data_IF_953882331045
#
_entry.id   IF_953882331045
#
_cell.length_a   1.000
_cell.length_b   1.000
_cell.length_c   1.000
_cell.angle_alpha   90.00
_cell.angle_beta   90.00
_cell.angle_gamma   90.00
#
_symmetry.space_group_name_H-M   'P 1'
#
loop_
_entity.id
_entity.type
_entity.pdbx_description
1 polymer ?
#
# COMPACT_ATOMS: atom_id res chain seq x y z
N UNK A 1 25.13 -17.32 -6.62
CA UNK A 1 23.36 -17.52 -6.82
C UNK A 1 22.89 -17.75 -5.12
N UNK A 2 23.69 -18.10 -3.45
CA UNK A 2 22.97 -17.75 -3.00
C UNK A 2 23.06 -16.54 -2.36
N UNK A 3 23.28 -15.60 -2.55
CA UNK A 3 23.37 -14.04 -2.13
C UNK A 3 22.50 -13.08 -2.68
N UNK A 4 22.11 -13.65 -3.96
CA UNK A 4 20.57 -12.91 -4.32
C UNK A 4 19.51 -13.61 -3.97
N UNK A 5 19.70 -15.18 -3.67
CA UNK A 5 18.06 -15.27 -2.45
C UNK A 5 17.93 -14.82 -1.37
N UNK A 6 19.19 -14.83 -0.72
CA UNK A 6 18.82 -13.83 1.02
C UNK A 6 18.99 -12.74 0.68
N UNK A 7 19.53 -11.87 -0.38
CA UNK A 7 18.77 -10.53 -0.51
C UNK A 7 17.34 -10.48 -0.91
N UNK A 8 16.66 -10.84 -2.00
CA UNK A 8 15.11 -10.86 -1.96
C UNK A 8 14.66 -11.57 -0.96
N UNK A 9 14.94 -12.45 -0.21
CA UNK A 9 14.28 -12.98 0.97
C UNK A 9 14.13 -11.81 1.67
N UNK A 10 15.83 -11.28 2.16
CA UNK A 10 15.08 -10.00 3.41
C UNK A 10 14.12 -8.90 2.96
N UNK A 11 14.39 -8.55 1.28
CA UNK A 11 13.40 -7.51 0.85
C UNK A 11 11.83 -8.12 0.91
N UNK A 12 11.76 -9.26 0.28
CA UNK A 12 10.42 -10.15 0.39
C UNK A 12 9.66 -9.77 2.35
N UNK A 13 10.82 -10.29 2.96
CA UNK A 13 10.18 -9.92 4.94
C UNK A 13 9.97 -8.95 5.27
N UNK A 14 10.73 -7.77 4.83
CA UNK A 14 10.41 -6.19 5.49
C UNK A 14 8.65 -5.77 4.60
N UNK A 15 9.28 -6.21 3.52
CA UNK A 15 7.96 -5.73 2.70
C UNK A 15 6.56 -6.33 3.11
N UNK A 16 6.13 -7.04 3.27
CA UNK A 16 5.50 -8.60 3.70
C UNK A 16 4.82 -8.23 5.30
N UNK A 17 5.76 -7.85 6.42
CA UNK A 17 5.90 -7.30 7.60
C UNK A 17 5.13 -6.19 7.63
N UNK A 18 5.55 -4.98 6.75
CA UNK A 18 5.10 -3.75 6.46
C UNK A 18 3.51 -3.85 6.21
N UNK A 19 3.12 -4.62 5.05
CA UNK A 19 2.24 -4.60 4.75
C UNK A 19 0.85 -5.19 5.38
N UNK A 20 1.39 -6.53 5.89
CA UNK A 20 0.78 -7.26 6.33
C UNK A 20 0.19 -6.29 8.33
N UNK A 21 1.54 -5.49 8.66
CA UNK A 21 0.94 -4.73 9.66
C UNK A 21 0.08 -3.62 9.46
N UNK A 22 0.27 -3.04 8.27
CA UNK A 22 -0.78 -1.87 7.91
C UNK A 22 -2.03 -2.65 7.19
N UNK A 23 -1.96 -3.57 6.59
CA UNK A 23 -3.43 -4.37 6.24
C UNK A 23 -3.94 -4.90 7.46
N UNK A 24 -3.66 -5.37 8.53
CA UNK A 24 -4.22 -5.36 10.07
C UNK A 24 -5.22 -4.58 10.71
N UNK A 25 -3.98 -3.51 10.45
CA UNK A 25 -4.90 -2.07 11.19
C UNK A 25 -5.97 -2.01 10.00
N UNK A 26 -6.05 -1.90 9.13
CA UNK A 26 -7.52 -1.21 8.22
C UNK A 26 -8.83 -2.84 8.22
N UNK A 27 -8.11 -4.05 8.43
CA UNK A 27 -9.33 -5.23 8.19
C UNK A 27 -9.24 -5.51 9.32
N UNK A 28 -8.33 -6.07 10.02
CA UNK A 28 -8.30 -6.40 11.58
C UNK A 28 -8.29 -5.49 12.91
N UNK A 29 -7.99 -4.10 12.32
CA UNK A 29 -8.45 -3.50 13.15
C UNK A 29 -8.81 -3.22 14.89
N UNK A 30 -9.56 -4.54 15.10
CA UNK A 30 -10.29 -4.80 15.87
C UNK A 30 -10.00 -6.06 16.96
N UNK A 31 -9.15 -6.77 16.22
CA UNK A 31 -8.91 -8.17 16.95
C UNK A 31 -7.29 -7.65 17.76
N UNK A 32 -6.83 -6.26 16.85
CA UNK A 32 -5.62 -6.27 17.34
C UNK A 32 -5.68 -5.50 19.18
N UNK A 33 -6.81 -4.20 18.72
CA UNK A 33 -6.74 -3.12 20.11
C UNK A 33 -7.61 -4.38 20.95
N UNK A 34 -8.60 -5.02 20.74
CA UNK A 34 -9.54 -5.69 21.93
C UNK A 34 -8.13 -7.08 22.50
N UNK A 35 -7.50 -7.28 21.49
CA UNK A 35 -6.16 -8.51 22.16
C UNK A 35 -5.72 -8.07 23.07
N UNK A 36 -5.00 -6.66 22.85
CA UNK A 36 -4.87 -6.13 24.58
C UNK A 36 -5.57 -6.28 25.45
N UNK A 37 -6.71 -6.78 25.75
CA UNK A 37 -7.63 -6.25 26.62
C UNK A 37 -8.93 -8.04 27.45
N UNK A 38 -8.90 -8.41 26.10
CA UNK A 38 -9.04 -10.11 26.73
C UNK A 38 -9.56 -10.97 25.87
N UNK A 39 -9.04 -12.20 25.08
CA UNK A 39 -8.91 -12.86 24.59
C UNK A 39 -10.88 -13.67 24.64
N UNK A 40 -10.61 -13.88 25.97
CA UNK A 40 -11.81 -14.47 26.82
C UNK A 40 -13.42 -13.80 26.33
N UNK A 41 -13.01 -12.55 26.00
CA UNK A 41 -14.56 -11.64 26.02
C UNK A 41 -14.85 -11.69 24.28
N UNK A 42 -14.03 -12.16 23.79
CA UNK A 42 -14.54 -11.69 22.02
C UNK A 42 -14.96 -13.41 21.75
N UNK A 43 -14.47 -14.55 22.25
CA UNK A 43 -15.13 -15.78 22.07
C UNK A 43 -16.54 -16.16 22.89
N UNK A 44 -16.57 -15.28 23.96
CA UNK A 44 -18.27 -15.31 24.76
C UNK A 44 -18.87 -14.30 24.01
N UNK A 45 -18.67 -13.94 22.66
CA UNK A 45 -19.32 -12.68 22.58
C UNK A 45 -19.71 -12.67 20.90
N UNK A 46 -20.04 -13.55 20.13
CA UNK A 46 -20.38 -13.70 18.67
C UNK A 46 -20.31 -12.55 17.96
N UNK A 47 -21.47 -11.35 18.44
CA UNK A 47 -22.04 -10.14 18.45
C UNK A 47 -20.46 -8.81 18.56
N UNK A 48 -19.26 -9.58 19.30
CA UNK A 48 -18.20 -8.31 19.14
C UNK A 48 -17.84 -8.60 17.47
N UNK A 49 -18.01 -9.78 16.69
CA UNK A 49 -17.40 -9.31 15.16
C UNK A 49 -18.39 -8.79 14.43
N UNK A 50 -19.52 -8.31 14.81
CA UNK A 50 -20.69 -7.36 14.25
C UNK A 50 -20.27 -5.98 14.76
N UNK A 51 -19.30 -5.73 15.95
CA UNK A 51 -18.86 -4.38 15.57
C UNK A 51 -17.16 -3.75 15.24
N UNK A 52 -17.37 -5.07 13.82
CA UNK A 52 -16.46 -4.12 12.89
C UNK A 52 -16.42 -2.83 12.82
N UNK A 53 -15.65 -2.19 14.06
CA UNK A 53 -15.56 -0.66 13.89
C UNK A 53 -14.47 -0.12 12.44
N UNK A 54 -13.66 -1.44 12.21
CA UNK A 54 -12.61 -0.37 11.14
C UNK A 54 -13.22 -0.09 9.76
N UNK A 55 -14.77 -0.84 9.41
CA UNK A 55 -14.54 -0.24 7.89
C UNK A 55 -16.04 0.80 8.55
N UNK A 56 -16.11 1.27 9.58
CA UNK A 56 -16.97 2.91 10.12
C UNK A 56 -16.36 3.73 10.52
N UNK A 57 -15.14 3.54 11.28
CA UNK A 57 -14.10 4.64 11.69
C UNK A 57 -13.18 5.07 10.46
N UNK A 58 -13.10 3.86 9.32
CA UNK A 58 -12.19 4.93 8.02
C UNK A 58 -13.52 5.09 7.39
N UNK A 59 -14.69 5.19 7.48
CA UNK A 59 -16.06 5.52 6.50
C UNK A 59 -16.06 7.16 7.03
N UNK A 60 -16.06 7.04 8.14
CA UNK A 60 -16.34 8.42 9.45
C UNK A 60 -14.96 9.38 8.85
N UNK A 61 -13.59 8.75 9.04
CA UNK A 61 -12.63 9.54 9.04
C UNK A 61 -12.26 9.68 7.13
N UNK A 62 -12.78 9.37 6.14
CA UNK A 62 -12.78 9.59 4.93
C UNK A 62 -14.02 10.87 4.55
N UNK A 63 -15.08 10.53 5.26
CA UNK A 63 -16.66 11.55 5.10
C UNK A 63 -15.54 12.91 5.85
N UNK A 64 -15.37 13.09 6.99
CA UNK A 64 -14.35 13.96 8.02
C UNK A 64 -13.12 14.89 6.67
N UNK A 65 -12.61 14.06 6.19
CA UNK A 65 -11.17 14.32 5.99
C UNK A 65 -12.00 14.73 4.45
N UNK A 66 -12.56 14.32 3.66
CA UNK A 66 -13.63 14.95 2.46
C UNK A 66 -14.29 16.44 2.74
N UNK A 67 -15.02 16.63 4.23
CA UNK A 67 -15.36 17.42 4.30
C UNK A 67 -14.80 18.82 5.01
N UNK A 68 -13.49 18.69 5.23
CA UNK A 68 -12.84 19.74 5.65
C UNK A 68 -11.50 20.29 4.52
N UNK A 69 -11.44 19.09 3.44
CA UNK A 69 -10.38 19.47 2.16
C UNK A 69 -11.44 20.03 0.85
N UNK A 70 -12.54 19.98 1.01
CA UNK A 70 -13.64 20.56 -0.31
C UNK A 70 -15.07 20.67 -0.13
N UNK A 71 -15.54 20.78 1.05
CA UNK A 71 -16.92 20.76 1.76
C UNK A 71 -17.72 19.44 1.73
N UNK A 72 -19.40 19.67 1.88
CA UNK A 72 -19.84 18.66 1.49
C UNK A 72 -19.93 18.09 0.13
N UNK A 73 -19.88 18.53 -0.36
CA UNK A 73 -19.95 17.83 -2.06
C UNK A 73 -18.87 16.49 -1.85
N UNK A 74 -17.51 16.53 -1.48
CA UNK A 74 -16.38 15.84 -1.31
C UNK A 74 -16.90 14.56 -0.16
N UNK A 75 -17.42 15.11 0.50
CA UNK A 75 -17.99 14.24 1.93
C UNK A 75 -18.94 13.05 1.58
N UNK A 76 -20.00 13.82 0.70
CA UNK A 76 -20.95 13.05 0.45
C UNK A 76 -20.37 11.78 -0.49
N UNK A 77 -19.71 12.58 -1.60
CA UNK A 77 -18.81 11.64 -2.34
C UNK A 77 -18.05 10.65 -2.32
N UNK A 78 -17.10 10.71 -1.24
CA UNK A 78 -16.12 9.87 -0.23
C UNK A 78 -16.93 9.05 0.74
N UNK A 79 -18.44 9.57 1.37
CA UNK A 79 -19.22 8.58 2.06
C UNK A 79 -20.16 7.60 1.10
N UNK A 80 -20.30 8.31 -0.19
CA UNK A 80 -21.40 7.02 -1.20
C UNK A 80 -20.29 5.87 -1.59
N UNK A 81 -19.19 6.57 -1.90
CA UNK A 81 -17.65 5.83 -2.71
C UNK A 81 -17.95 4.32 -1.20
N UNK A 82 -17.85 5.05 -0.29
CA UNK A 82 -17.45 3.74 0.97
C UNK A 82 -19.05 2.83 1.24
N UNK A 83 -19.47 3.54 1.39
CA UNK A 83 -20.73 2.83 1.55
C UNK A 83 -21.14 1.41 -0.09
N UNK A 84 -20.60 2.04 -0.97
CA UNK A 84 -20.97 1.07 -2.55
C UNK A 84 -20.11 0.19 -1.94
N UNK A 85 -18.12 0.59 -1.80
CA UNK A 85 -17.51 -0.79 -1.44
C UNK A 85 -18.08 -1.99 -0.83
N UNK A 86 -18.65 -1.04 0.90
CA UNK A 86 -18.93 -2.41 1.83
C UNK A 86 -20.41 -2.79 1.24
N UNK A 87 -21.23 -2.26 0.56
CA UNK A 87 -22.48 -2.76 0.32
C UNK A 87 -22.09 -4.02 -0.98
N UNK A 88 -21.08 -3.64 -1.84
CA UNK A 88 -20.64 -4.71 -2.86
C UNK A 88 -19.64 -5.46 -2.61
N UNK A 89 -19.45 -6.00 -1.39
CA UNK A 89 -18.49 -6.51 -1.18
C UNK A 89 -17.09 -6.37 -1.01
N UNK A 90 -16.66 -5.25 -1.74
CA UNK A 90 -15.12 -5.06 -2.42
C UNK A 90 -14.16 -4.41 -1.23
N UNK A 91 -14.92 -4.17 0.30
CA UNK A 91 -14.24 -3.88 1.35
C UNK A 91 -12.87 -4.57 1.80
N UNK A 92 -12.96 -5.74 1.59
CA UNK A 92 -11.28 -6.34 2.09
C UNK A 92 -10.32 -6.36 0.70
N UNK A 93 -10.52 -6.34 -0.85
CA UNK A 93 -9.50 -5.70 -2.02
C UNK A 93 -9.86 -4.48 -2.04
N UNK A 94 -10.28 -3.48 -1.63
CA UNK A 94 -10.18 -2.38 -1.47
C UNK A 94 -8.57 -1.54 -0.07
N UNK A 95 -9.47 -2.28 0.92
CA UNK A 95 -7.98 -2.19 1.66
C UNK A 95 -6.84 -2.97 1.89
N UNK A 96 -7.07 -4.19 1.28
CA UNK A 96 -5.37 -4.42 0.91
C UNK A 96 -5.03 -3.60 -0.35
N UNK A 97 -5.67 -3.28 -1.02
CA UNK A 97 -5.05 -1.96 -2.73
C UNK A 97 -4.49 -1.03 -1.61
N UNK A 98 -5.57 -0.30 -0.87
CA UNK A 98 -4.51 0.81 0.21
C UNK A 98 -3.49 0.55 1.20
N UNK A 99 -3.24 -0.95 1.98
CA UNK A 99 -2.34 -1.00 2.49
C UNK A 99 -0.96 -1.14 1.08
N UNK A 100 -1.10 -1.83 -0.25
CA UNK A 100 0.11 -1.64 -0.74
C UNK A 100 0.51 -0.15 -0.85
N UNK A 101 -0.79 0.77 -1.36
CA UNK A 101 -0.25 2.19 -2.20
C UNK A 101 0.29 2.89 -0.16
N UNK A 102 -0.30 2.75 0.88
CA UNK A 102 0.49 3.01 2.04
C UNK A 102 2.08 2.88 2.43
N UNK A 103 2.62 1.51 1.80
CA UNK A 103 3.69 1.07 1.55
C UNK A 103 4.41 1.81 0.95
N UNK A 104 4.11 1.46 -0.54
CA UNK A 104 4.77 1.57 -1.59
C UNK A 104 5.11 2.56 -1.79
N UNK A 105 4.11 4.36 -1.55
CA UNK A 105 4.08 5.68 -1.62
C UNK A 105 5.29 5.94 -0.99
N UNK A 106 5.51 5.85 0.34
CA UNK A 106 6.48 6.79 1.14
C UNK A 106 7.77 6.11 0.54
N UNK A 107 7.88 4.85 0.20
CA UNK A 107 8.71 4.51 -0.20
C UNK A 107 9.58 4.61 -1.52
N UNK A 108 8.71 4.78 -2.25
CA UNK A 108 8.72 5.56 -3.97
C UNK A 108 8.86 7.16 -3.76
N UNK A 109 8.68 7.88 -2.77
CA UNK A 109 8.50 9.23 -2.67
C UNK A 109 10.19 9.08 -2.06
N UNK A 110 10.48 8.68 -1.38
CA UNK A 110 12.01 8.50 -0.65
C UNK A 110 12.88 7.95 -1.93
N UNK A 111 12.95 6.69 -2.63
CA UNK A 111 13.59 6.63 -3.52
C UNK A 111 13.72 7.59 -4.63
N UNK A 112 12.58 8.36 -4.95
CA UNK A 112 12.42 9.34 -6.45
C UNK A 112 13.80 10.45 -5.65
N UNK A 113 13.10 10.74 -4.72
CA UNK A 113 13.58 11.95 -4.09
C UNK A 113 15.52 11.90 -4.16
N UNK A 114 15.40 10.95 -3.36
CA UNK A 114 17.08 10.40 -3.17
C UNK A 114 17.51 10.36 -4.47
N UNK A 115 17.18 9.94 -5.88
CA UNK A 115 17.42 10.15 -6.91
C UNK A 115 17.67 11.11 -7.57
N UNK A 116 16.56 12.03 -7.36
CA UNK A 116 16.03 13.32 -7.71
C UNK A 116 17.39 14.27 -7.55
N UNK A 117 17.93 14.20 -6.26
CA UNK A 117 18.28 15.10 -5.93
C UNK A 117 20.02 14.53 -6.38
N UNK A 118 20.48 13.20 -6.41
CA UNK A 118 21.63 13.01 -6.97
C UNK A 118 21.66 13.35 -8.62
N UNK A 119 20.17 13.47 -9.34
CA UNK A 119 20.31 13.30 -10.43
C UNK A 119 21.07 15.19 -10.53
N UNK A 120 20.16 16.08 -9.51
CA UNK A 120 20.50 17.89 -9.62
C UNK A 120 21.52 17.99 -9.63
N UNK A 121 21.99 17.42 -8.67
CA UNK A 121 23.73 17.69 -8.17
C UNK A 121 24.74 16.85 -9.14
N UNK A 122 24.59 15.98 -10.09
CA UNK A 122 25.75 15.25 -11.13
C UNK A 122 25.18 15.52 -12.17
N UNK A 123 25.34 15.86 -13.20
CA UNK A 123 25.87 15.81 -14.59
C UNK A 123 25.57 14.30 -15.08
N UNK A 124 26.80 13.53 -14.44
CA UNK A 124 26.68 12.56 -14.67
C UNK A 124 25.68 11.58 -14.68
N UNK A 125 25.17 11.34 -13.49
CA UNK A 125 24.11 10.62 -13.22
C UNK A 125 22.61 11.10 -13.57
N UNK A 126 22.58 12.03 -13.75
CA UNK A 126 21.11 12.97 -14.90
C UNK A 126 21.28 11.86 -16.06
N UNK A 127 22.82 12.07 -16.89
CA UNK A 127 23.13 11.56 -17.73
C UNK A 127 23.00 10.12 -18.42
N UNK A 128 22.88 9.25 -17.08
CA UNK A 128 22.69 8.02 -17.10
C UNK A 128 21.54 7.31 -16.43
N UNK A 129 20.54 8.20 -15.61
CA UNK A 129 19.04 7.79 -15.54
C UNK A 129 18.41 8.15 -16.43
N UNK A 130 18.33 9.29 -16.63
CA UNK A 130 17.59 9.92 -17.89
C UNK A 130 16.60 8.86 -18.92
N UNK A 131 17.92 8.11 -19.54
CA UNK A 131 17.37 7.77 -20.49
C UNK A 131 16.77 5.68 -19.88
N UNK A 132 17.45 5.26 -18.86
CA UNK A 132 16.39 4.53 -17.85
C UNK A 132 15.11 4.93 -17.43
N UNK A 133 14.80 6.15 -16.99
CA UNK A 133 13.91 6.59 -16.70
C UNK A 133 12.52 6.65 -17.63
N UNK A 134 13.14 6.66 -18.77
CA UNK A 134 12.39 7.38 -20.30
C UNK A 134 11.90 5.65 -20.81
N UNK A 135 12.80 4.77 -20.49
CA UNK A 135 12.54 3.17 -20.78
C UNK A 135 12.09 2.97 -19.82
N UNK A 136 11.96 3.51 -18.29
CA UNK A 136 10.62 2.51 -17.68
C UNK A 136 9.65 3.48 -17.62
N UNK A 137 9.33 4.11 -17.66
CA UNK A 137 8.05 5.43 -18.10
C UNK A 137 7.39 4.72 -19.41
N UNK A 138 7.79 4.24 -20.54
CA UNK A 138 7.69 3.87 -21.75
C UNK A 138 6.97 2.37 -21.61
N UNK A 139 7.83 1.57 -20.51
CA UNK A 139 7.09 0.34 -20.59
C UNK A 139 5.94 0.02 -19.97
N UNK A 140 5.13 -1.19 -20.20
CA UNK A 140 3.81 -1.48 -19.37
C UNK A 140 3.99 -2.07 -18.12
N UNK A 141 3.04 -1.49 -17.30
CA UNK A 141 3.35 -2.17 -15.84
C UNK A 141 3.55 -3.30 -15.83
N UNK A 142 2.83 -4.59 -16.54
CA UNK A 142 2.44 -5.48 -16.39
C UNK A 142 3.87 -6.37 -17.17
N UNK A 143 4.91 -6.03 -17.68
CA UNK A 143 5.88 -6.33 -18.35
C UNK A 143 6.97 -6.23 -17.17
N UNK A 144 6.65 -5.68 -15.93
CA UNK A 144 7.56 -5.83 -14.33
C UNK A 144 7.21 -7.06 -13.64
N UNK A 145 5.95 -7.34 -14.03
CA UNK A 145 5.29 -8.12 -12.89
C UNK A 145 5.78 -10.05 -12.73
N UNK A 146 5.89 -10.08 -14.34
CA UNK A 146 6.70 -11.27 -14.61
C UNK A 146 8.23 -11.52 -13.71
N UNK A 147 8.83 -10.21 -14.24
CA UNK A 147 10.23 -10.79 -13.45
C UNK A 147 9.90 -10.39 -12.04
N UNK A 148 9.28 -9.60 -10.93
CA UNK A 148 8.97 -9.77 -9.86
C UNK A 148 8.37 -10.74 -9.35
N UNK A 149 7.52 -11.73 -10.14
CA UNK A 149 7.40 -12.82 -9.39
C UNK A 149 8.29 -14.10 -9.92
N UNK A 150 8.52 -14.19 -10.27
CA UNK A 150 10.39 -14.76 -10.40
C UNK A 150 11.37 -14.92 -9.25
N UNK A 151 11.44 -13.39 -9.27
CA UNK A 151 12.06 -13.05 -7.63
C UNK A 151 11.76 -13.02 -6.80
N UNK A 152 10.63 -12.37 -6.37
CA UNK A 152 9.95 -12.72 -5.28
C UNK A 152 8.71 -13.89 -5.19
N UNK A 153 8.30 -14.87 -5.70
CA UNK A 153 7.55 -15.44 -5.45
C UNK A 153 5.89 -14.66 -6.21
N UNK A 154 4.77 -15.41 -6.39
CA UNK A 154 3.25 -14.81 -6.71
C UNK A 154 3.15 -14.84 -5.35
N UNK A 155 2.59 -12.89 -5.43
CA UNK A 155 2.02 -12.96 -4.19
C UNK A 155 2.15 -11.21 -3.52
N UNK A 156 1.60 -10.95 -2.91
CA UNK A 156 1.38 -9.66 -2.30
C UNK A 156 3.01 -8.80 -2.70
N UNK A 157 4.08 -9.41 -2.34
CA UNK A 157 5.58 -8.94 -2.45
C UNK A 157 5.84 -8.20 -4.12
N UNK A 158 5.78 -9.29 -4.97
CA UNK A 158 5.89 -9.18 -6.24
C UNK A 158 4.69 -7.62 -6.37
N UNK A 159 3.73 -7.90 -6.48
CA UNK A 159 2.90 -6.41 -6.58
C UNK A 159 3.53 -5.39 -5.81
N UNK A 160 3.78 -4.97 -4.40
CA UNK A 160 4.44 -4.15 -3.89
C UNK A 160 5.61 -3.89 -4.52
N UNK A 161 6.38 -4.48 -4.60
CA UNK A 161 7.99 -3.91 -5.51
C UNK A 161 7.33 -3.58 -6.94
N UNK A 162 6.59 -3.77 -8.12
CA UNK A 162 6.22 -3.63 -8.96
C UNK A 162 5.38 -2.13 -8.96
N UNK A 163 4.94 -1.61 -7.61
CA UNK A 163 4.46 -0.80 -7.53
C UNK A 163 5.63 0.70 -7.02
N UNK A 164 6.32 -0.19 -6.53
CA UNK A 164 7.79 1.25 -6.23
C UNK A 164 7.97 1.11 -7.50
N UNK A 165 8.61 0.18 -7.99
CA UNK A 165 9.50 0.45 -9.09
C UNK A 165 8.87 1.09 -10.43
N UNK A 166 7.64 1.13 -10.64
CA UNK A 166 6.60 1.69 -11.65
C UNK A 166 6.25 3.77 -10.97
N UNK A 167 6.22 3.09 -9.56
CA UNK A 167 5.97 4.67 -9.32
C UNK A 167 7.45 5.61 -8.47
N UNK A 168 8.43 5.26 -8.66
CA UNK A 168 9.48 5.99 -8.38
C UNK A 168 10.04 6.93 -9.68
N UNK A 169 10.00 6.30 -10.89
CA UNK A 169 10.40 7.04 -12.05
C UNK A 169 9.79 8.77 -12.12
N UNK A 170 8.21 8.78 -11.89
CA UNK A 170 7.44 10.17 -12.13
C UNK A 170 8.01 10.68 -10.90
N UNK A 171 8.56 10.80 -9.73
CA UNK A 171 8.87 11.29 -8.68
C UNK A 171 10.29 11.64 -8.60
N UNK A 172 11.14 11.25 -9.85
CA UNK A 172 12.96 11.80 -9.98
C UNK A 172 12.24 12.97 -10.85
#
# INVERSE_FOLDING_TARGET
>A
RPFMMHVTRFISSILLFLIEFVREIFIGGVKTVVAFTSWDWIDANPWAEFLGIPWTIITAGAILMGYKLAGRGLAIFAGATMIYISVFGQWEPSMQTLSFILVAAPVSFILGLSLGVLAYRSRRVEKILSPILMVMQVTPQYAYLVPAMVLFGIGDQAGAIVTIVVATPPMI
#
